data_IF_720467013851
#
_entry.id   IF_720467013851
#
_cell.length_a   1.000
_cell.length_b   1.000
_cell.length_c   1.000
_cell.angle_alpha   90.00
_cell.angle_beta   90.00
_cell.angle_gamma   90.00
#
_symmetry.space_group_name_H-M   'P 1'
#
loop_
_entity.id
_entity.type
_entity.pdbx_description
1 polymer ?
#
# COMPACT_ATOMS: atom_id res chain seq x y z
N UNK A 1 -16.69 8.54 -2.50
CA UNK A 1 -17.47 6.95 -3.12
C UNK A 1 -17.45 7.22 -4.42
N UNK A 2 -18.46 7.72 -4.60
CA UNK A 2 -19.24 8.47 -6.21
C UNK A 2 -17.66 8.46 -7.18
N UNK A 3 -16.92 9.04 -6.99
CA UNK A 3 -15.50 9.22 -7.67
C UNK A 3 -15.13 8.05 -8.58
N UNK A 4 -15.11 6.92 -7.23
CA UNK A 4 -14.82 5.26 -8.05
C UNK A 4 -15.80 4.77 -8.74
N UNK A 5 -17.08 4.79 -8.04
CA UNK A 5 -18.44 4.25 -8.41
C UNK A 5 -18.70 4.91 -10.23
N UNK A 6 -18.25 5.92 -10.79
CA UNK A 6 -18.31 6.66 -11.95
C UNK A 6 -17.32 6.01 -12.57
N UNK A 7 -16.32 5.65 -12.14
CA UNK A 7 -15.04 5.39 -13.24
C UNK A 7 -14.84 3.69 -13.15
N UNK A 8 -15.25 3.06 -12.44
CA UNK A 8 -15.02 1.78 -12.15
C UNK A 8 -16.79 0.86 -12.18
N UNK A 9 -17.00 -0.56 -12.24
CA UNK A 9 -17.59 -1.13 -11.90
C UNK A 9 -17.69 -1.62 -9.99
N UNK A 10 -17.26 -0.68 -9.28
CA UNK A 10 -17.42 -0.84 -7.88
C UNK A 10 -18.67 -0.05 -7.72
N UNK A 11 -19.06 -0.70 -6.33
CA UNK A 11 -20.90 -0.29 -5.74
C UNK A 11 -20.76 -0.03 -4.07
N UNK A 12 -20.64 1.36 -3.78
CA UNK A 12 -20.66 1.17 -1.99
C UNK A 12 -22.10 1.54 -1.61
N UNK A 13 -22.11 0.31 -0.99
CA UNK A 13 -23.71 0.17 -0.64
C UNK A 13 -23.85 0.20 0.98
N UNK A 14 -24.50 1.13 1.50
CA UNK A 14 -24.61 1.24 2.85
C UNK A 14 -25.61 0.23 3.67
N UNK A 15 -24.85 -0.19 4.85
CA UNK A 15 -25.33 -1.12 5.54
C UNK A 15 -25.73 -0.80 6.95
N UNK A 16 -27.01 -1.45 7.46
CA UNK A 16 -26.84 -1.78 8.52
C UNK A 16 -25.98 -2.43 9.28
N UNK A 17 -24.81 -1.84 10.64
CA UNK A 17 -24.33 -2.34 11.26
C UNK A 17 -23.90 -3.74 11.91
N UNK A 18 -24.98 -4.67 11.57
CA UNK A 18 -25.80 -6.07 12.42
C UNK A 18 -24.79 -7.31 11.69
N UNK A 19 -24.35 -6.79 10.43
CA UNK A 19 -23.30 -7.66 9.34
C UNK A 19 -22.18 -7.21 9.76
N UNK A 20 -21.06 -7.61 10.50
CA UNK A 20 -19.42 -7.47 10.28
C UNK A 20 -18.93 -7.97 8.83
N UNK A 21 -19.26 -9.58 8.12
CA UNK A 21 -18.48 -10.41 7.62
C UNK A 21 -18.05 -9.74 6.26
N UNK A 22 -18.70 -8.56 5.93
CA UNK A 22 -18.82 -8.30 4.50
C UNK A 22 -18.58 -6.62 4.37
N UNK A 23 -18.61 -5.82 5.42
CA UNK A 23 -18.67 -4.56 5.94
C UNK A 23 -17.01 -4.01 5.98
N UNK A 24 -17.10 -2.49 5.44
CA UNK A 24 -16.08 -1.83 6.08
C UNK A 24 -16.37 -1.14 6.97
N UNK A 25 -15.82 -0.64 7.92
CA UNK A 25 -15.67 0.04 8.71
C UNK A 25 -15.27 0.96 8.72
N UNK A 26 -15.57 2.41 8.79
CA UNK A 26 -15.14 3.91 8.73
C UNK A 26 -15.00 4.27 9.82
N UNK A 27 -13.84 4.73 10.28
CA UNK A 27 -13.95 5.55 11.66
C UNK A 27 -13.40 6.64 11.87
N UNK A 28 -13.50 7.57 12.65
CA UNK A 28 -12.46 8.88 12.68
C UNK A 28 -10.93 7.98 13.95
N UNK A 29 -9.81 8.77 13.76
CA UNK A 29 -9.00 7.82 14.31
C UNK A 29 -7.48 9.27 14.25
N UNK A 30 -6.66 8.96 14.80
CA UNK A 30 -5.20 9.68 14.61
C UNK A 30 -4.64 10.18 13.58
N UNK A 31 -4.79 8.49 12.68
CA UNK A 31 -3.97 8.56 11.31
C UNK A 31 -4.73 8.89 10.06
N UNK A 32 -4.27 8.69 8.92
CA UNK A 32 -4.71 7.99 7.93
C UNK A 32 -4.45 6.69 7.44
N UNK A 33 -5.42 5.44 8.15
CA UNK A 33 -4.80 3.78 7.31
C UNK A 33 -5.92 3.38 6.68
N UNK A 34 -5.74 2.10 6.09
CA UNK A 34 -6.64 1.47 5.96
C UNK A 34 -6.01 -0.36 5.87
N UNK A 35 -7.15 -1.11 6.08
CA UNK A 35 -7.01 -2.33 5.50
C UNK A 35 -6.53 -2.57 4.20
N UNK A 36 -5.40 -3.73 4.02
CA UNK A 36 -5.13 -4.06 2.34
C UNK A 36 -5.56 -5.14 1.73
N UNK A 37 -6.74 -4.46 1.89
CA UNK A 37 -7.99 -5.67 0.79
C UNK A 37 -9.25 -5.90 1.97
N UNK A 38 -9.83 -6.65 1.26
CA UNK A 38 -10.75 -7.75 1.98
C UNK A 38 -10.13 -9.05 2.81
N UNK A 39 -10.34 -9.22 4.10
CA UNK A 39 -10.10 -10.27 5.14
C UNK A 39 -11.35 -11.25 5.61
N UNK A 40 -11.19 -12.79 5.02
CA UNK A 40 -12.17 -13.32 5.00
C UNK A 40 -11.93 -14.03 6.46
N UNK A 41 -12.66 -13.59 7.37
CA UNK A 41 -12.74 -14.02 9.26
C UNK A 41 -14.24 -14.32 9.87
N UNK A 42 -13.78 -15.22 10.50
CA UNK A 42 -14.69 -16.05 11.12
C UNK A 42 -15.69 -16.04 11.94
N UNK A 43 -15.92 -14.41 12.20
CA UNK A 43 -16.91 -13.92 12.21
C UNK A 43 -17.21 -12.81 13.30
N UNK A 44 -15.83 -12.44 13.83
CA UNK A 44 -15.58 -11.57 15.25
C UNK A 44 -15.77 -9.74 14.75
N UNK A 45 -14.34 -9.96 13.06
CA UNK A 45 -14.06 -8.60 12.92
C UNK A 45 -14.46 -7.80 11.57
N UNK A 46 -14.54 -6.86 11.47
CA UNK A 46 -14.63 -5.96 10.13
C UNK A 46 -13.81 -6.47 8.99
N UNK A 47 -14.43 -6.59 8.33
CA UNK A 47 -14.01 -6.98 6.98
C UNK A 47 -12.82 -6.33 6.32
N UNK A 48 -12.97 -5.18 6.55
CA UNK A 48 -12.50 -3.68 6.07
C UNK A 48 -11.87 -2.88 6.95
N UNK A 49 -11.39 -1.82 7.15
CA UNK A 49 -11.33 -0.71 8.20
C UNK A 49 -10.46 0.23 7.17
N UNK A 50 -11.14 1.29 7.81
CA UNK A 50 -10.66 2.69 7.20
C UNK A 50 -10.77 3.87 8.66
N UNK A 51 -9.82 4.56 8.70
CA UNK A 51 -9.58 5.33 9.71
C UNK A 51 -8.98 6.83 8.89
N UNK A 52 -9.60 7.87 9.46
CA UNK A 52 -9.26 8.96 9.48
C UNK A 52 -9.16 9.89 10.23
N UNK A 53 -7.99 10.50 10.54
CA UNK A 53 -8.26 12.17 11.35
C UNK A 53 -8.78 13.24 10.45
N UNK A 54 -10.09 13.55 10.70
CA UNK A 54 -10.92 14.61 10.72
C UNK A 54 -10.22 16.00 10.26
N UNK A 55 -8.95 16.34 10.94
CA UNK A 55 -8.41 17.40 10.98
C UNK A 55 -7.17 17.00 9.57
N UNK A 56 -6.78 16.21 9.25
CA UNK A 56 -5.47 16.05 8.76
C UNK A 56 -5.53 15.01 7.14
N UNK A 57 -6.54 14.18 7.41
CA UNK A 57 -7.13 12.75 6.33
C UNK A 57 -8.06 13.62 5.44
N UNK A 58 -9.03 14.68 5.52
CA UNK A 58 -10.10 14.71 4.99
C UNK A 58 -9.81 15.53 3.47
N UNK A 59 -8.52 15.53 2.79
CA UNK A 59 -8.44 15.09 1.46
C UNK A 59 -9.20 14.66 0.72
N UNK A 60 -9.32 15.22 -0.35
CA UNK A 60 -10.01 13.83 -1.75
C UNK A 60 -8.97 12.91 -2.28
N UNK A 61 -8.15 13.37 -2.11
CA UNK A 61 -6.70 12.38 -3.04
C UNK A 61 -6.50 11.66 -1.41
N UNK A 62 -6.70 11.89 -0.53
CA UNK A 62 -6.18 10.60 0.59
C UNK A 62 -7.61 9.78 0.85
N UNK A 63 -8.91 10.34 0.41
CA UNK A 63 -9.65 9.48 0.91
C UNK A 63 -9.86 8.86 0.08
N UNK A 64 -9.50 8.83 -1.32
CA UNK A 64 -9.49 7.88 -2.51
C UNK A 64 -8.20 6.80 -2.37
N UNK A 65 -7.04 7.65 -2.31
CA UNK A 65 -5.97 6.42 -1.56
C UNK A 65 -6.05 5.35 -0.62
N UNK A 66 -6.56 5.83 0.84
CA UNK A 66 -7.16 4.66 1.61
C UNK A 66 -7.95 3.80 1.35
N UNK A 67 -9.41 4.41 0.30
CA UNK A 67 -10.71 3.21 -0.40
C UNK A 67 -9.65 2.63 -0.97
N UNK A 68 -8.84 2.93 -2.27
CA UNK A 68 -8.07 1.83 -2.62
C UNK A 68 -7.30 0.72 -2.33
N UNK A 69 -6.88 1.19 -0.86
CA UNK A 69 -5.89 -0.10 0.01
C UNK A 69 -7.38 -1.02 0.28
N UNK A 70 -8.47 -0.69 0.88
CA UNK A 70 -9.32 -1.21 0.72
C UNK A 70 -9.93 -2.59 0.05
N UNK A 71 -9.89 -1.51 -1.59
CA UNK A 71 -10.06 -2.14 -2.42
C UNK A 71 -8.79 -3.68 -3.14
N UNK A 72 -7.63 -3.00 -2.14
CA UNK A 72 -6.84 -4.58 -2.58
C UNK A 72 -5.70 -3.54 -3.14
N UNK A 73 -5.39 -2.15 -3.58
CA UNK A 73 -4.14 -1.79 -4.01
C UNK A 73 -3.35 -1.62 -3.60
N UNK A 74 -2.24 -2.57 -3.26
CA UNK A 74 -1.02 -1.90 -2.79
C UNK A 74 0.26 -0.57 -3.07
N UNK A 75 0.88 0.06 -3.05
CA UNK A 75 1.63 1.15 -3.30
C UNK A 75 2.62 0.63 -4.81
N UNK A 76 2.27 1.37 -6.08
CA UNK A 76 3.25 1.64 -7.18
C UNK A 76 4.44 1.48 -6.55
N UNK A 77 5.11 2.38 -6.00
CA UNK A 77 6.37 1.78 -5.86
C UNK A 77 6.85 0.59 -5.23
N UNK A 78 6.16 -0.07 -4.78
CA UNK A 78 6.51 -1.52 -4.29
C UNK A 78 6.52 -2.05 -5.01
N UNK A 79 5.76 -2.00 -6.48
CA UNK A 79 5.78 -2.94 -7.27
C UNK A 79 7.04 -4.11 -7.98
N UNK A 80 6.83 -5.65 -8.05
CA UNK A 80 8.22 -6.09 -8.13
C UNK A 80 8.76 -6.10 -9.15
N UNK A 81 8.14 -5.15 -10.26
CA UNK A 81 8.93 -4.64 -11.43
C UNK A 81 9.40 -3.10 -11.49
N UNK A 82 8.99 -2.66 -10.19
CA UNK A 82 9.52 -1.14 -10.22
C UNK A 82 10.85 -0.58 -10.57
N UNK A 83 11.54 -1.98 -10.37
CA UNK A 83 13.28 -1.60 -10.58
C UNK A 83 13.43 -1.25 -11.94
N UNK A 84 12.48 -1.58 -12.79
CA UNK A 84 12.36 -1.29 -14.49
C UNK A 84 12.07 0.51 -14.62
N UNK A 85 11.19 0.96 -14.04
CA UNK A 85 10.60 2.41 -14.05
C UNK A 85 11.38 2.97 -13.25
N UNK A 86 11.78 3.34 -11.92
CA UNK A 86 12.33 3.94 -10.87
C UNK A 86 13.59 3.64 -10.21
N UNK A 87 14.57 4.49 -10.10
CA UNK A 87 15.39 4.32 -8.96
C UNK A 87 15.48 5.03 -7.69
N UNK A 88 15.61 3.52 -6.96
CA UNK A 88 15.50 4.28 -4.93
C UNK A 88 17.31 4.42 -4.53
N UNK A 89 17.21 5.76 -4.20
CA UNK A 89 18.18 6.74 -3.77
C UNK A 89 17.95 6.32 -2.31
N UNK A 90 18.27 4.86 -1.93
CA UNK A 90 18.39 4.58 -0.44
C UNK A 90 19.54 5.35 0.68
N UNK A 91 19.89 5.74 0.40
CA UNK A 91 21.16 6.85 1.03
C UNK A 91 20.35 8.46 1.34
N UNK A 92 19.30 8.45 0.87
CA UNK A 92 18.17 9.66 1.01
C UNK A 92 16.92 9.62 1.89
N UNK A 93 17.33 8.30 2.24
CA UNK A 93 15.95 7.35 2.88
C UNK A 93 16.42 6.76 4.31
N UNK A 94 15.87 7.20 5.52
CA UNK A 94 16.20 7.19 6.74
C UNK A 94 15.91 5.70 7.07
N UNK A 95 17.10 5.37 7.34
CA UNK A 95 17.27 4.05 8.05
C UNK A 95 16.26 3.26 8.33
N UNK A 96 14.97 3.96 9.48
CA UNK A 96 13.73 3.57 9.96
C UNK A 96 13.01 3.76 9.02
N UNK A 97 12.56 3.78 8.14
CA UNK A 97 11.41 4.35 6.88
C UNK A 97 11.93 3.00 5.55
N UNK A 98 13.33 2.74 5.54
CA UNK A 98 13.45 1.46 4.07
C UNK A 98 12.27 0.64 4.03
N UNK A 99 12.00 -0.20 5.15
CA UNK A 99 11.20 -1.08 4.76
C UNK A 99 9.70 -0.85 4.50
N UNK A 100 9.38 0.79 4.50
CA UNK A 100 8.47 1.23 3.28
C UNK A 100 8.55 1.58 2.14
N UNK A 101 9.58 1.14 1.29
CA UNK A 101 10.07 0.67 0.69
C UNK A 101 10.45 -0.38 -0.31
N UNK A 102 10.54 -1.16 0.50
CA UNK A 102 10.46 -2.56 0.16
C UNK A 102 9.88 -2.89 -1.30
N UNK A 103 9.87 -4.03 -2.38
CA UNK A 103 9.34 -4.15 -3.14
C UNK A 103 8.25 -5.51 -2.64
N UNK A 104 6.94 -5.88 -3.20
CA UNK A 104 6.42 -6.85 -3.04
C UNK A 104 6.77 -7.94 -3.75
N UNK A 105 6.72 -9.20 -3.36
CA UNK A 105 6.92 -11.00 -3.72
C UNK A 105 5.75 -10.50 -4.82
N UNK A 106 5.96 -10.96 -6.10
CA UNK A 106 5.68 -11.42 -7.01
C UNK A 106 4.46 -12.59 -7.07
N UNK A 107 3.15 -13.17 -7.25
CA UNK A 107 2.19 -14.02 -6.88
C UNK A 107 3.16 -15.13 -7.56
N UNK A 108 3.24 -16.15 -7.44
CA UNK A 108 3.81 -17.59 -8.03
C UNK A 108 5.52 -17.78 -7.99
N UNK A 109 5.63 -16.26 -7.43
CA UNK A 109 7.60 -16.70 -7.94
C UNK A 109 8.16 -16.68 -6.28
N UNK A 110 9.51 -16.72 -6.02
CA UNK A 110 9.98 -16.99 -5.35
C UNK A 110 11.16 -15.51 -4.86
N UNK A 111 11.28 -14.75 -3.84
CA UNK A 111 12.04 -13.92 -3.33
C UNK A 111 13.01 -13.82 -2.51
N UNK A 112 13.97 -13.34 -2.30
CA UNK A 112 14.67 -12.83 -1.27
C UNK A 112 14.43 -11.97 0.09
N UNK A 113 14.22 -11.96 1.42
CA UNK A 113 13.80 -11.49 2.09
C UNK A 113 14.27 -10.14 2.51
N UNK A 114 13.42 -9.01 2.15
CA UNK A 114 14.56 -7.73 2.51
C UNK A 114 15.01 -8.44 3.68
N UNK A 115 16.31 -7.51 4.34
CA UNK A 115 16.89 -7.35 5.86
C UNK A 115 16.21 -6.49 7.02
N UNK A 116 15.77 -6.92 7.88
CA UNK A 116 15.21 -6.45 8.99
C UNK A 116 15.56 -4.85 9.83
N UNK A 117 17.01 -5.15 9.34
CA UNK A 117 17.22 -3.71 9.64
C UNK A 117 18.43 -3.43 8.96
N UNK A 118 19.05 -2.26 8.52
CA UNK A 118 20.03 -1.70 7.53
C UNK A 118 21.15 -0.46 8.31
N UNK A 119 22.03 -0.41 7.77
CA UNK A 119 23.41 0.21 7.78
C UNK A 119 22.99 1.87 7.72
N UNK A 120 23.66 2.62 7.99
CA UNK A 120 23.90 4.02 8.01
C UNK A 120 25.13 4.13 7.03
N UNK A 121 24.56 4.61 5.52
CA UNK A 121 25.70 4.70 4.93
C UNK A 121 25.98 3.56 3.82
N UNK A 122 24.53 3.32 3.11
CA UNK A 122 24.74 2.00 2.25
C UNK A 122 26.05 1.62 1.33
N UNK A 123 26.61 0.82 1.29
CA UNK A 123 27.89 0.27 0.01
C UNK A 123 26.49 -0.33 -0.68
N UNK A 124 27.76 -0.37 -1.93
CA UNK A 124 27.13 -0.44 -3.44
C UNK A 124 26.14 -1.81 -3.18
N UNK A 125 26.89 -2.83 -2.71
CA UNK A 125 26.57 -4.14 -2.12
C UNK A 125 25.07 -4.01 -1.51
N UNK A 126 25.06 -3.33 -0.31
CA UNK A 126 23.88 -3.63 0.19
C UNK A 126 22.87 -2.82 -0.68
N UNK A 127 22.97 -1.41 -1.60
CA UNK A 127 21.63 -0.93 -2.52
C UNK A 127 21.21 -2.23 -3.20
N UNK A 128 22.14 -2.91 -4.00
CA UNK A 128 21.70 -4.10 -4.83
C UNK A 128 20.80 -5.25 -4.18
N UNK A 129 21.34 -5.63 -2.69
CA UNK A 129 20.44 -6.34 -1.82
C UNK A 129 19.41 -5.68 -1.86
N UNK A 130 19.09 -4.42 -1.29
CA UNK A 130 18.06 -3.82 -1.01
C UNK A 130 17.11 -3.60 -2.52
N UNK A 131 17.68 -3.47 -3.68
CA UNK A 131 16.82 -3.55 -4.91
C UNK A 131 16.54 -4.99 -5.46
N UNK A 132 17.35 -6.09 -4.80
CA UNK A 132 16.87 -6.99 -5.35
C UNK A 132 15.87 -7.95 -4.02
N UNK A 133 15.75 -7.73 -3.18
CA UNK A 133 15.12 -8.54 -1.90
C UNK A 133 13.91 -7.81 -2.45
N UNK A 134 12.82 -8.72 -1.61
CA UNK A 134 11.04 -8.33 -1.35
C UNK A 134 10.75 -8.44 0.33
N UNK A 135 9.22 -7.53 0.72
CA UNK A 135 8.70 -8.07 1.34
C UNK A 135 7.71 -9.36 1.37
N UNK A 136 8.08 -10.15 1.89
CA UNK A 136 7.34 -11.62 1.81
C UNK A 136 6.09 -12.00 2.58
N UNK A 137 5.60 -11.07 3.68
CA UNK A 137 4.60 -11.12 3.77
C UNK A 137 3.04 -10.69 2.99
N UNK A 138 3.86 -9.89 1.88
CA UNK A 138 2.68 -9.50 0.62
C UNK A 138 3.00 -10.07 -0.66
N UNK A 139 1.89 -10.71 -1.08
CA UNK A 139 2.32 -11.34 -2.99
C UNK A 139 1.52 -9.97 -3.55
N UNK A 140 1.57 -10.30 -4.62
CA UNK A 140 1.25 -9.07 -5.48
C UNK A 140 0.57 -9.75 -6.92
N UNK A 141 -0.38 -9.93 -8.04
CA UNK A 141 -0.02 -9.69 -9.20
C UNK A 141 0.35 -8.27 -9.41
N UNK A 142 0.76 -8.84 -11.01
CA UNK A 142 1.21 -7.46 -11.93
C UNK A 142 0.22 -7.51 -13.03
N UNK A 143 -0.78 -6.23 -12.60
CA UNK A 143 -1.38 -5.81 -14.07
C UNK A 143 -1.36 -4.24 -14.25
N UNK A 144 -1.10 -4.49 -15.62
CA UNK A 144 -0.76 -2.96 -16.29
C UNK A 144 0.65 -2.46 -16.61
N UNK A 145 0.76 -1.56 -17.06
CA UNK A 145 2.07 -0.74 -17.13
C UNK A 145 2.51 -0.39 -15.63
N UNK A 146 3.58 0.30 -15.71
CA UNK A 146 3.93 1.21 -14.21
C UNK A 146 3.26 2.46 -14.26
N UNK A 147 2.44 3.11 -13.09
CA UNK A 147 1.64 4.10 -13.25
C UNK A 147 2.13 5.30 -12.53
N UNK A 148 3.38 6.09 -12.95
CA UNK A 148 4.05 7.43 -12.64
C UNK A 148 2.76 8.20 -11.70
N UNK A 149 1.50 8.37 -12.46
CA UNK A 149 0.27 9.31 -12.37
C UNK A 149 -0.45 8.90 -11.03
N UNK A 150 -0.53 7.39 -10.31
CA UNK A 150 -1.31 6.47 -9.80
C UNK A 150 -1.09 7.08 -8.21
N UNK A 151 -2.67 7.32 -7.95
CA UNK A 151 -2.89 7.87 -6.53
C UNK A 151 -2.50 6.89 -5.38
N UNK A 152 -1.59 5.69 -5.96
CA UNK A 152 -0.86 5.13 -4.82
C UNK A 152 0.75 4.99 -5.09
N UNK A 153 0.97 5.97 -5.95
CA UNK A 153 2.46 5.98 -5.86
C UNK A 153 3.07 7.32 -5.21
N UNK A 154 4.33 6.84 -4.27
CA UNK A 154 4.75 8.30 -3.59
C UNK A 154 5.00 9.29 -4.04
N UNK A 155 4.90 10.64 -3.51
CA UNK A 155 5.24 11.33 -4.04
C UNK A 155 6.88 11.79 -4.23
N UNK A 156 7.58 12.48 -5.09
CA UNK A 156 9.27 12.16 -4.97
C UNK A 156 9.31 13.64 -4.44
N UNK A 157 9.97 13.30 -3.07
CA UNK A 157 10.43 14.48 -2.52
C UNK A 157 11.78 14.97 -3.28
N UNK A 158 11.72 16.34 -4.11
CA UNK A 158 12.84 16.87 -4.10
C UNK A 158 13.32 17.79 -3.34
N UNK A 159 14.43 17.35 -2.93
CA UNK A 159 15.29 17.86 -2.04
C UNK A 159 15.75 19.07 -2.36
#
# INVERSE_FOLDING_TARGET
MDHIESQTCLKFVQIDHSSKKNTLMINGDYDCSASGGYIDQTTEYWAATLSFNITRCMQFGTIVHELMHVLGSLHEQSRPDRNTFIQMEWNNIQKWGRNQFYRYRKLGETCTACPETTEQNLTVQNIKELNSCCDKSKAVSEFGGYDYGSIMHYKIKNG
#
